data_IF_219110262271
#
_entry.id   IF_219110262271
#
_cell.length_a   1.000
_cell.length_b   1.000
_cell.length_c   1.000
_cell.angle_alpha   90.00
_cell.angle_beta   90.00
_cell.angle_gamma   90.00
#
_symmetry.space_group_name_H-M   'P 1'
#
loop_
_entity.id
_entity.type
_entity.pdbx_description
1 polymer ?
#
# COMPACT_ATOMS: atom_id res chain seq x y z
N UNK A 1 14.39 26.09 15.93
CA UNK A 1 13.77 25.85 14.56
C UNK A 1 11.63 26.22 15.28
N UNK A 2 11.20 27.16 14.13
CA UNK A 2 9.69 27.20 14.78
C UNK A 2 8.64 25.86 14.72
N UNK A 3 7.97 25.96 15.79
CA UNK A 3 7.23 24.65 16.15
C UNK A 3 6.70 24.29 14.67
N UNK A 4 6.06 25.03 13.89
CA UNK A 4 5.55 25.03 12.49
C UNK A 4 6.53 23.75 11.13
N UNK A 5 7.61 24.14 11.34
CA UNK A 5 8.74 23.76 10.60
C UNK A 5 9.10 22.24 10.90
N UNK A 6 9.13 22.30 12.84
CA UNK A 6 9.08 20.89 13.05
C UNK A 6 7.90 19.96 12.77
N UNK A 7 6.73 20.55 12.69
CA UNK A 7 5.27 19.82 12.81
C UNK A 7 5.63 18.76 11.15
N UNK A 8 6.20 19.66 10.17
CA UNK A 8 5.96 19.35 8.54
C UNK A 8 6.89 18.40 8.43
N UNK A 9 8.50 18.81 9.44
CA UNK A 9 9.24 18.07 8.88
C UNK A 9 8.84 16.16 9.74
N UNK A 10 7.91 16.13 10.60
CA UNK A 10 7.69 14.75 11.16
C UNK A 10 6.12 14.64 10.47
N UNK A 11 5.40 15.50 10.04
CA UNK A 11 4.73 15.05 8.75
C UNK A 11 5.21 14.37 7.21
N UNK A 12 6.63 15.12 6.66
CA UNK A 12 7.30 14.16 5.28
C UNK A 12 7.69 13.28 5.90
N UNK A 13 7.83 12.84 6.97
CA UNK A 13 8.53 11.18 7.03
C UNK A 13 7.19 9.93 7.24
N UNK A 14 5.86 10.52 7.21
CA UNK A 14 4.92 9.75 7.51
C UNK A 14 4.83 9.42 5.69
N UNK A 15 5.21 10.04 4.97
CA UNK A 15 5.15 9.91 3.33
C UNK A 15 3.62 9.92 3.26
N UNK A 16 2.31 10.96 3.19
CA UNK A 16 1.14 11.08 3.58
C UNK A 16 0.19 10.19 1.94
N UNK A 17 1.52 10.55 1.03
CA UNK A 17 0.93 10.31 -0.56
C UNK A 17 1.15 8.35 -0.57
N UNK A 18 1.89 7.76 -0.47
CA UNK A 18 2.09 6.76 0.28
C UNK A 18 1.23 5.82 1.16
N UNK A 19 0.67 6.27 2.50
CA UNK A 19 -0.69 6.29 3.24
C UNK A 19 -1.86 6.18 2.39
N UNK A 20 -2.45 6.95 1.57
CA UNK A 20 -3.55 6.68 0.82
C UNK A 20 -3.78 5.48 -0.06
N UNK A 21 -2.32 4.77 -1.14
CA UNK A 21 -2.46 3.75 -1.48
C UNK A 21 -2.71 2.84 -0.57
N UNK A 22 -2.35 2.70 0.69
CA UNK A 22 -2.88 2.14 1.84
C UNK A 22 -4.00 1.52 2.55
N UNK A 23 -4.66 2.98 2.08
CA UNK A 23 -6.05 2.96 2.51
C UNK A 23 -7.00 2.08 1.03
N UNK A 24 -6.76 2.34 0.05
CA UNK A 24 -7.13 1.45 -0.89
C UNK A 24 -6.94 0.29 -0.51
N UNK A 25 -6.17 -0.42 -0.38
CA UNK A 25 -6.13 -2.08 -0.31
C UNK A 25 -7.19 -1.96 1.01
N UNK A 26 -7.36 -1.32 1.91
CA UNK A 26 -8.94 -1.42 3.49
C UNK A 26 -10.08 -1.17 2.48
N UNK A 27 -10.35 -0.43 1.35
CA UNK A 27 -11.22 -0.22 0.82
C UNK A 27 -11.72 -1.19 -0.16
N UNK A 28 -10.43 -1.89 -0.84
CA UNK A 28 -10.41 -2.94 -1.93
C UNK A 28 -11.30 -4.20 -0.74
N UNK A 29 -10.14 -4.39 0.12
CA UNK A 29 -10.77 -5.78 1.35
C UNK A 29 -12.02 -5.28 2.13
N UNK A 30 -12.35 -4.20 2.34
CA UNK A 30 -13.78 -4.15 2.41
C UNK A 30 -15.41 -4.94 1.68
N UNK A 31 -14.99 -4.22 0.39
CA UNK A 31 -15.62 -4.57 -0.40
C UNK A 31 -15.67 -6.33 -0.70
N UNK A 32 -14.53 -6.82 -0.69
CA UNK A 32 -14.46 -8.54 -0.86
C UNK A 32 -14.91 -8.97 0.81
N UNK A 33 -15.15 -8.72 1.27
CA UNK A 33 -15.84 -8.88 2.62
C UNK A 33 -17.20 -9.47 2.81
N UNK A 34 -17.80 -8.62 1.94
CA UNK A 34 -19.42 -8.17 1.67
C UNK A 34 -19.90 -7.60 2.24
N UNK A 35 -18.35 -6.93 3.36
CA UNK A 35 -19.46 -5.28 4.16
C UNK A 35 -20.09 -4.05 3.15
N UNK A 36 -19.66 -4.13 2.39
CA UNK A 36 -20.44 -3.00 1.66
C UNK A 36 -21.93 -3.53 0.67
N UNK A 37 -21.99 -4.79 0.48
CA UNK A 37 -23.02 -5.66 -0.21
C UNK A 37 -24.52 -5.22 0.99
N UNK A 38 -23.65 -5.49 2.49
CA UNK A 38 -24.76 -5.24 3.33
C UNK A 38 -24.88 -3.89 4.11
N UNK A 39 -24.01 -3.10 3.70
CA UNK A 39 -24.09 -1.71 3.96
C UNK A 39 -25.47 -1.08 3.17
N UNK A 40 -25.26 -1.53 1.41
CA UNK A 40 -26.20 -1.26 0.74
C UNK A 40 -27.62 -1.61 0.33
N UNK A 41 -27.77 -2.87 1.48
CA UNK A 41 -29.44 -3.12 1.49
C UNK A 41 -30.24 -2.49 2.91
N UNK A 42 -29.31 -1.57 3.04
CA UNK A 42 -29.50 -0.41 4.33
C UNK A 42 -30.51 0.67 3.85
N UNK A 43 -31.50 1.09 4.66
CA UNK A 43 -31.71 2.71 4.51
C UNK A 43 -30.21 4.07 4.45
N UNK A 44 -29.81 4.54 3.21
CA UNK A 44 -29.05 5.70 3.33
C UNK A 44 -28.23 6.45 5.16
N UNK A 45 -29.58 6.59 5.78
CA UNK A 45 -29.71 7.23 7.39
C UNK A 45 -29.02 6.61 7.65
N UNK A 46 -29.09 5.34 7.61
CA UNK A 46 -28.12 4.13 8.88
C UNK A 46 -26.71 3.99 9.08
N UNK A 47 -26.14 4.20 7.07
CA UNK A 47 -25.05 4.07 7.08
C UNK A 47 -24.06 4.34 7.67
N UNK A 48 -23.91 5.68 8.70
CA UNK A 48 -22.87 5.96 9.22
C UNK A 48 -22.83 5.34 10.86
N UNK A 49 -23.84 5.19 11.11
CA UNK A 49 -24.10 4.30 12.37
C UNK A 49 -24.15 3.15 12.41
N UNK A 50 -23.88 2.56 11.37
CA UNK A 50 -24.03 0.55 11.55
C UNK A 50 -22.81 0.49 11.35
N UNK A 51 -22.37 -0.35 12.46
CA UNK A 51 -21.22 -0.88 13.10
C UNK A 51 -20.23 -1.34 11.95
N UNK A 52 -20.85 -1.24 11.07
CA UNK A 52 -20.07 -2.26 9.58
C UNK A 52 -18.91 -0.66 9.49
N UNK A 53 -19.83 0.13 8.78
CA UNK A 53 -19.02 1.94 8.39
C UNK A 53 -18.41 2.12 9.82
N UNK A 54 -18.36 2.11 10.84
CA UNK A 54 -17.55 1.63 11.66
C UNK A 54 -16.28 1.14 12.11
N UNK A 55 -16.74 0.17 11.75
CA UNK A 55 -15.64 -0.74 11.78
C UNK A 55 -14.70 -0.37 10.07
N UNK A 56 -15.36 0.36 8.99
CA UNK A 56 -14.55 0.66 8.51
C UNK A 56 -13.59 1.92 8.68
N UNK A 57 -13.80 2.62 9.75
CA UNK A 57 -13.54 4.06 10.04
C UNK A 57 -12.37 3.88 10.94
N UNK A 58 -12.29 2.24 12.04
CA UNK A 58 -11.25 1.90 12.28
C UNK A 58 -10.10 1.26 11.62
N UNK A 59 -10.77 0.28 10.59
CA UNK A 59 -9.78 -0.14 9.77
C UNK A 59 -8.61 0.88 8.75
N UNK A 60 -9.87 2.07 8.32
CA UNK A 60 -8.98 3.03 8.10
C UNK A 60 -7.59 3.71 8.33
N UNK A 61 -8.10 3.95 10.20
CA UNK A 61 -7.30 4.32 11.02
C UNK A 61 -6.23 3.55 11.53
N UNK A 62 -6.44 1.97 11.18
CA UNK A 62 -5.05 0.93 11.70
C UNK A 62 -4.55 1.40 10.50
N UNK A 63 -4.51 1.38 9.15
CA UNK A 63 -3.83 1.28 8.15
C UNK A 63 -3.28 2.50 8.18
N UNK A 64 -3.56 3.95 8.41
CA UNK A 64 -2.80 4.78 8.85
C UNK A 64 -1.64 4.69 9.95
N UNK A 65 -2.19 4.34 10.91
CA UNK A 65 -1.23 4.20 11.88
C UNK A 65 -0.03 3.01 11.59
N UNK A 66 -0.81 1.55 11.18
CA UNK A 66 0.51 1.02 10.41
C UNK A 66 1.49 1.15 9.44
N UNK A 67 0.80 2.18 8.56
CA UNK A 67 2.04 2.58 7.25
C UNK A 67 2.28 3.57 7.73
N UNK A 68 1.89 4.43 8.11
CA UNK A 68 3.06 5.42 8.58
C UNK A 68 3.86 5.15 9.35
N UNK A 69 3.56 4.43 10.78
CA UNK A 69 5.03 3.91 11.37
C UNK A 69 5.69 2.85 10.76
N UNK A 70 5.36 2.54 10.09
CA UNK A 70 6.20 1.17 8.75
C UNK A 70 7.07 2.15 8.39
N UNK A 71 6.75 3.41 7.58
CA UNK A 71 7.35 4.39 6.64
C UNK A 71 8.49 4.94 7.96
N UNK A 72 8.11 5.56 8.75
CA UNK A 72 8.74 6.42 9.99
C UNK A 72 9.82 5.48 10.52
N UNK A 73 10.05 3.84 10.99
CA UNK A 73 10.84 3.52 11.07
C UNK A 73 11.66 2.98 10.11
N UNK A 74 11.38 3.12 8.72
CA UNK A 74 12.77 3.16 7.42
C UNK A 74 13.40 3.99 7.66
N UNK A 75 12.94 5.35 8.13
CA UNK A 75 13.86 6.61 8.29
C UNK A 75 14.83 6.60 9.40
N UNK A 76 14.02 5.57 10.40
CA UNK A 76 14.71 6.00 11.67
C UNK A 76 16.20 4.79 11.35
N UNK A 77 15.71 3.42 10.69
CA UNK A 77 16.61 2.18 10.63
C UNK A 77 17.75 2.84 9.77
N UNK A 78 17.41 3.71 8.56
CA UNK A 78 18.63 4.29 7.49
C UNK A 78 19.48 5.68 8.01
N UNK A 79 19.16 5.87 9.39
CA UNK A 79 19.31 7.72 9.65
C UNK A 79 21.00 7.35 9.68
N UNK A 80 21.49 6.83 9.63
CA UNK A 80 23.37 6.86 9.24
C UNK A 80 23.55 6.90 7.47
N UNK A 81 22.91 5.82 7.02
CA UNK A 81 23.00 5.40 5.31
C UNK A 81 22.35 6.74 4.71
N UNK A 82 21.14 7.48 5.16
CA UNK A 82 21.10 8.79 4.62
C UNK A 82 21.75 10.05 4.79
N UNK A 83 22.54 10.16 5.90
CA UNK A 83 23.39 11.28 6.08
C UNK A 83 24.35 11.13 4.61
N UNK A 84 24.43 9.89 4.43
CA UNK A 84 25.36 10.07 2.82
C UNK A 84 24.83 9.89 1.12
N UNK A 85 23.37 9.04 1.51
CA UNK A 85 22.75 8.97 0.20
C UNK A 85 21.62 10.08 -0.09
N UNK A 86 21.21 10.73 1.42
CA UNK A 86 19.74 11.68 1.16
C UNK A 86 20.03 12.55 1.88
N UNK A 87 20.62 13.23 1.90
CA UNK A 87 21.39 14.34 2.88
C UNK A 87 19.84 15.20 3.32
N UNK A 88 19.21 15.80 2.42
CA UNK A 88 18.17 16.25 2.24
C UNK A 88 17.04 15.64 3.31
N UNK A 89 17.10 14.81 3.64
CA UNK A 89 16.02 14.26 4.64
C UNK A 89 15.58 14.77 5.84
N UNK A 90 14.29 14.78 6.39
CA UNK A 90 14.26 15.25 7.48
C UNK A 90 15.09 15.35 8.98
N UNK A 91 15.60 13.49 8.86
CA UNK A 91 16.28 13.06 10.15
C UNK A 91 17.85 14.03 9.95
N UNK A 92 18.46 13.53 8.44
CA UNK A 92 20.01 13.72 8.45
C UNK A 92 20.00 15.49 8.13
N UNK A 93 19.06 16.49 8.37
CA UNK A 93 18.80 17.56 8.33
C UNK A 93 18.71 18.21 9.70
N UNK A 94 18.45 17.23 10.39
CA UNK A 94 18.18 17.55 12.22
C UNK A 94 16.84 18.36 12.55
N UNK A 95 16.19 17.86 11.14
CA UNK A 95 14.62 18.73 11.25
C UNK A 95 13.99 18.15 12.14
N UNK A 96 13.80 16.49 12.39
CA UNK A 96 13.28 15.67 12.96
C UNK A 96 14.55 15.04 14.01
N UNK A 97 14.83 14.58 15.00
CA UNK A 97 15.65 14.02 15.98
C UNK A 97 15.42 12.22 15.80
N UNK A 98 16.41 11.42 15.79
CA UNK A 98 15.88 9.86 15.61
C UNK A 98 14.66 9.39 16.72
N UNK A 99 15.46 9.65 17.93
CA UNK A 99 14.60 9.61 19.32
C UNK A 99 13.11 10.05 19.00
N UNK A 100 12.61 11.70 18.37
CA UNK A 100 11.44 11.35 18.04
C UNK A 100 10.66 10.68 16.84
N UNK A 101 11.51 10.58 16.20
CA UNK A 101 10.84 9.34 14.82
C UNK A 101 10.63 8.35 15.20
N UNK A 102 11.39 8.19 16.12
CA UNK A 102 11.24 6.64 16.91
C UNK A 102 9.59 6.38 17.82
N UNK A 103 9.49 7.57 18.44
CA UNK A 103 8.56 7.25 19.53
C UNK A 103 7.25 8.08 18.35
N UNK A 104 7.69 8.77 17.51
CA UNK A 104 6.08 8.27 16.25
C UNK A 104 6.07 7.34 15.60
N UNK A 105 6.88 6.28 15.64
CA UNK A 105 6.76 5.51 14.62
C UNK A 105 6.24 4.15 15.30
N UNK A 106 6.16 4.13 16.82
CA UNK A 106 6.08 3.12 17.80
C UNK A 106 4.32 3.41 18.04
N UNK A 107 4.32 5.05 18.73
CA UNK A 107 2.89 5.30 18.83
C UNK A 107 1.63 5.30 17.28
N UNK A 108 2.57 5.62 16.09
CA UNK A 108 1.60 5.13 15.13
C UNK A 108 1.49 3.63 15.05
N UNK A 109 2.26 2.88 14.95
CA UNK A 109 2.51 1.08 15.08
C UNK A 109 0.64 0.76 16.55
N UNK A 110 1.27 0.91 17.22
CA UNK A 110 0.54 0.90 18.76
C UNK A 110 -0.97 1.26 18.24
N UNK A 111 -1.26 2.69 18.07
CA UNK A 111 -2.26 3.16 17.19
C UNK A 111 -3.46 2.65 16.25
N UNK A 112 -2.50 2.04 15.30
CA UNK A 112 -2.70 1.17 14.24
C UNK A 112 -3.71 -0.14 14.85
N UNK A 113 -2.80 -1.09 16.34
CA UNK A 113 -3.01 -2.15 16.33
C UNK A 113 -4.52 -1.94 17.13
N UNK A 114 -4.63 -0.74 18.06
CA UNK A 114 -5.24 -0.41 19.48
C UNK A 114 -6.74 -0.01 18.20
N UNK A 115 -6.60 0.55 16.89
CA UNK A 115 -7.79 0.99 16.46
C UNK A 115 -8.50 -0.11 15.66
N UNK A 116 -7.69 -1.24 14.77
CA UNK A 116 -7.81 -2.76 14.64
C UNK A 116 -8.66 -3.78 15.79
N UNK A 117 -8.06 -3.27 16.77
CA UNK A 117 -9.11 -4.16 18.29
C UNK A 117 -10.18 -3.79 18.57
N UNK A 118 -10.34 -2.40 17.61
CA UNK A 118 -11.55 -2.15 18.27
C UNK A 118 -13.00 -2.75 17.14
N UNK A 119 -12.32 -3.65 15.90
CA UNK A 119 -13.27 -4.10 15.13
C UNK A 119 -13.15 -5.83 15.62
N UNK A 120 -12.20 -6.44 15.99
CA UNK A 120 -12.06 -8.01 16.01
C UNK A 120 -10.56 -8.05 16.50
N UNK A 121 -10.49 -9.29 17.13
CA UNK A 121 -9.37 -10.05 18.00
C UNK A 121 -8.38 -10.31 16.77
N UNK A 122 -9.49 -10.59 14.97
CA UNK A 122 -8.73 -11.34 14.01
C UNK A 122 -8.48 -9.82 13.55
N UNK A 123 -8.78 -8.66 13.49
CA UNK A 123 -8.19 -7.69 13.37
C UNK A 123 -7.29 -6.92 13.99
N UNK A 124 -7.03 -7.28 15.14
CA UNK A 124 -6.22 -6.79 16.00
C UNK A 124 -4.94 -7.43 16.12
N UNK A 125 -4.76 -9.16 15.32
CA UNK A 125 -3.95 -9.97 15.34
C UNK A 125 -3.29 -9.53 13.99
N UNK A 126 -4.35 -9.45 12.85
CA UNK A 126 -3.88 -8.75 11.80
C UNK A 126 -2.72 -7.77 11.66
N UNK A 127 -3.15 -7.04 12.47
CA UNK A 127 -2.53 -5.42 12.50
C UNK A 127 -1.02 -5.61 12.95
N UNK A 128 -0.79 -6.89 14.42
CA UNK A 128 -0.06 -6.79 15.14
C UNK A 128 0.88 -7.88 13.98
N UNK A 129 0.51 -8.42 13.97
CA UNK A 129 1.45 -9.01 12.41
C UNK A 129 1.82 -8.67 11.29
N UNK A 130 1.58 -7.29 10.86
CA UNK A 130 1.23 -6.54 9.80
C UNK A 130 2.51 -5.38 10.29
N UNK A 131 2.42 -4.53 11.57
CA UNK A 131 2.98 -4.07 12.24
C UNK A 131 4.59 -4.89 12.79
N UNK A 132 4.38 -6.33 12.83
CA UNK A 132 5.87 -7.01 13.07
C UNK A 132 6.49 -7.30 11.79
N UNK A 133 5.96 -7.35 10.74
CA UNK A 133 6.42 -7.34 9.17
C UNK A 133 7.21 -6.06 8.86
N UNK A 134 6.63 -5.16 9.40
CA UNK A 134 6.87 -3.80 9.01
C UNK A 134 7.98 -3.39 9.22
N UNK A 135 8.40 -3.44 10.95
CA UNK A 135 9.44 -3.83 11.44
C UNK A 135 10.78 -4.60 11.24
N UNK A 136 10.26 -6.08 10.58
CA UNK A 136 11.26 -6.63 10.97
C UNK A 136 11.64 -6.48 9.27
N UNK A 137 11.06 -6.03 8.14
CA UNK A 137 11.77 -5.47 7.02
C UNK A 137 12.53 -4.28 6.84
N UNK A 138 12.08 -3.27 7.87
CA UNK A 138 13.35 -2.08 8.12
C UNK A 138 14.50 -2.71 8.98
N UNK A 139 14.24 -3.28 10.09
CA UNK A 139 15.59 -4.33 11.06
C UNK A 139 16.38 -4.86 9.68
N UNK A 140 15.97 -5.95 8.99
CA UNK A 140 16.58 -6.64 8.60
C UNK A 140 15.84 -7.14 7.09
N UNK A 141 15.34 -7.14 6.67
CA UNK A 141 14.19 -7.55 5.66
C UNK A 141 14.89 -6.88 4.04
N UNK A 142 14.91 -5.74 4.19
CA UNK A 142 15.17 -4.38 3.19
C UNK A 142 17.09 -5.13 2.74
N UNK A 143 17.61 -5.80 3.29
CA UNK A 143 18.76 -6.50 3.12
C UNK A 143 18.92 -7.39 2.69
N UNK A 144 17.93 -8.42 2.34
CA UNK A 144 17.94 -9.69 1.78
C UNK A 144 17.17 -9.90 0.79
N UNK A 145 18.40 -10.80 -0.30
CA UNK A 145 17.72 -10.87 -1.61
C UNK A 145 16.09 -11.09 -2.21
N UNK A 146 15.46 -12.18 -2.06
CA UNK A 146 14.51 -12.85 -1.94
C UNK A 146 13.56 -12.07 -0.86
N UNK A 147 13.98 -12.12 0.51
CA UNK A 147 12.61 -12.25 1.69
C UNK A 147 12.56 -10.72 1.86
N UNK A 148 13.36 -9.47 1.26
CA UNK A 148 12.89 -8.20 1.11
C UNK A 148 11.66 -7.65 0.37
N UNK A 149 11.87 -8.19 -0.98
CA UNK A 149 10.05 -7.87 -1.66
C UNK A 149 9.41 -9.12 -1.03
N UNK A 150 9.25 -9.96 -0.71
CA UNK A 150 8.64 -11.03 -0.34
C UNK A 150 7.76 -10.30 1.09
N UNK A 151 8.45 -9.86 2.02
CA UNK A 151 8.51 -9.40 3.04
C UNK A 151 7.31 -8.16 2.98
N UNK A 152 8.01 -7.10 2.49
CA UNK A 152 6.83 -5.92 1.96
C UNK A 152 6.03 -6.66 1.35
N UNK A 153 6.02 -7.46 0.42
CA UNK A 153 4.24 -7.96 -0.48
C UNK A 153 3.54 -8.42 0.88
N UNK A 154 4.08 -9.14 1.77
CA UNK A 154 3.38 -9.54 3.01
C UNK A 154 2.54 -8.55 3.95
N UNK A 155 3.62 -7.25 3.96
CA UNK A 155 2.58 -6.45 4.84
C UNK A 155 1.37 -5.76 4.02
N UNK A 156 1.93 -5.58 2.92
CA UNK A 156 0.50 -5.27 1.84
C UNK A 156 -0.66 -6.00 1.68
N UNK A 157 -0.43 -7.12 1.44
CA UNK A 157 -0.89 -8.39 1.36
C UNK A 157 -2.08 -8.53 2.97
N UNK A 158 -0.96 -8.55 3.96
CA UNK A 158 -1.64 -8.37 5.28
C UNK A 158 -2.64 -7.13 5.51
N UNK A 159 -2.45 -6.05 4.39
CA UNK A 159 -3.03 -4.76 4.67
C UNK A 159 -4.25 -5.17 3.97
N UNK A 160 -4.43 -5.78 3.10
CA UNK A 160 -5.82 -6.26 2.31
C UNK A 160 -6.92 -6.88 3.02
N UNK A 161 -5.77 -8.14 3.37
CA UNK A 161 -6.18 -9.15 4.52
C UNK A 161 -7.10 -8.32 6.07
N UNK A 162 -6.37 -7.01 6.64
CA UNK A 162 -7.12 -6.55 7.43
C UNK A 162 -8.22 -5.69 6.93
N UNK A 163 -8.34 -4.93 6.07
CA UNK A 163 -9.73 -4.75 5.15
C UNK A 163 -10.82 -5.68 5.02
N UNK A 164 -10.59 -6.76 4.66
CA UNK A 164 -11.61 -8.16 4.63
C UNK A 164 -11.69 -8.67 6.00
N UNK A 165 -11.24 -8.45 7.44
CA UNK A 165 -11.32 -8.11 8.45
C UNK A 165 -12.39 -7.58 9.32
N UNK A 166 -12.85 -7.05 7.97
CA UNK A 166 -14.23 -5.71 8.98
C UNK A 166 -15.22 -7.18 8.83
N UNK A 167 -15.43 -8.19 8.05
CA UNK A 167 -16.20 -9.53 8.27
C UNK A 167 -14.87 -10.46 8.74
N UNK A 168 -14.65 -11.13 10.16
CA UNK A 168 -13.80 -11.66 10.25
C UNK A 168 -14.28 -13.53 9.68
N UNK A 169 -14.91 -13.68 9.27
CA UNK A 169 -15.47 -15.06 9.34
C UNK A 169 -15.31 -15.22 7.58
N UNK A 170 -15.00 -14.25 6.35
CA UNK A 170 -14.65 -14.49 5.47
C UNK A 170 -12.99 -14.14 4.97
N UNK A 171 -12.54 -14.00 6.03
CA UNK A 171 -10.84 -13.78 5.63
C UNK A 171 -10.42 -15.32 5.58
N UNK A 172 -10.86 -16.40 6.12
CA UNK A 172 -10.81 -17.84 6.17
C UNK A 172 -10.35 -17.92 4.42
N UNK A 173 -11.59 -17.37 3.94
CA UNK A 173 -12.41 -18.10 2.68
C UNK A 173 -11.39 -16.86 1.25
N UNK A 174 -11.32 -15.97 1.93
CA UNK A 174 -10.86 -14.84 0.98
C UNK A 174 -9.17 -14.60 0.86
N UNK A 175 -8.15 -15.27 2.09
CA UNK A 175 -6.82 -15.06 2.27
C UNK A 175 -6.33 -14.87 0.63
N UNK A 176 -6.96 -15.89 0.01
CA UNK A 176 -5.78 -16.32 -1.16
C UNK A 176 -6.05 -14.55 -2.18
N UNK A 177 -6.75 -13.38 -1.92
CA UNK A 177 -6.71 -12.39 -2.22
C UNK A 177 -5.49 -11.53 -2.28
N UNK A 178 -4.87 -11.45 -0.78
CA UNK A 178 -3.25 -11.24 -0.71
C UNK A 178 -2.41 -10.92 -1.24
N UNK A 179 -2.32 -12.61 -2.15
CA UNK A 179 -1.63 -12.31 -3.18
C UNK A 179 -0.99 -11.56 -4.62
N UNK A 180 -2.50 -10.85 -4.23
CA UNK A 180 -2.27 -10.18 -5.34
C UNK A 180 -1.89 -8.71 -5.18
N UNK A 181 -2.03 -8.20 -4.20
CA UNK A 181 -0.65 -7.06 -3.96
C UNK A 181 1.01 -7.85 -3.38
N UNK A 182 0.78 -9.19 -3.20
CA UNK A 182 1.99 -9.25 -2.52
C UNK A 182 3.09 -9.60 -3.78
N UNK A 183 2.19 -9.90 -4.74
CA UNK A 183 3.16 -10.35 -6.17
C UNK A 183 3.63 -9.14 -6.35
N UNK A 184 2.12 -7.91 -6.81
CA UNK A 184 2.31 -7.09 -7.20
C UNK A 184 3.87 -5.95 -6.66
N UNK A 185 3.58 -6.17 -5.26
CA UNK A 185 4.61 -5.52 -4.01
C UNK A 185 6.23 -6.10 -4.45
N UNK A 186 5.95 -7.44 -4.59
CA UNK A 186 7.07 -8.13 -4.39
C UNK A 186 8.05 -7.30 -6.01
N UNK A 187 7.52 -7.29 -7.19
CA UNK A 187 7.26 -7.14 -8.15
C UNK A 187 8.36 -5.20 -8.45
N UNK A 188 7.90 -4.43 -7.30
CA UNK A 188 7.66 -3.17 -7.63
C UNK A 188 9.27 -3.33 -6.96
N UNK A 189 9.05 -4.09 -5.19
CA UNK A 189 10.40 -4.17 -4.73
C UNK A 189 11.69 -4.54 -5.29
N UNK A 190 11.64 -5.51 -6.45
CA UNK A 190 12.45 -5.85 -7.11
C UNK A 190 13.21 -5.08 -8.21
N UNK A 191 11.77 -4.64 -8.95
CA UNK A 191 12.90 -3.82 -9.63
C UNK A 191 13.45 -2.71 -8.81
N UNK A 192 13.01 -1.75 -7.55
CA UNK A 192 13.60 -0.55 -7.00
C UNK A 192 15.36 -0.95 -6.91
N UNK A 193 15.56 -2.31 -6.56
CA UNK A 193 16.86 -2.38 -6.15
C UNK A 193 17.99 -2.14 -7.62
N UNK A 194 17.55 -1.71 -9.05
CA UNK A 194 18.22 -1.30 -10.25
C UNK A 194 18.08 0.40 -9.82
N UNK A 195 17.78 0.96 -8.89
CA UNK A 195 17.19 2.39 -8.90
C UNK A 195 19.06 3.35 -8.14
N UNK A 196 19.29 2.48 -7.80
CA UNK A 196 20.99 3.21 -7.46
C UNK A 196 22.09 2.99 -8.18
N UNK A 197 21.93 1.74 -9.02
CA UNK A 197 23.34 1.24 -9.97
C UNK A 197 23.30 0.77 -11.16
N UNK A 198 21.84 1.11 -11.65
CA UNK A 198 21.50 0.61 -12.95
C UNK A 198 21.31 -1.06 -12.81
N UNK A 199 20.84 -1.59 -14.08
CA UNK A 199 21.47 -3.09 -14.74
C UNK A 199 20.99 -4.05 -14.11
N UNK A 200 19.72 -4.39 -13.72
CA UNK A 200 19.34 -5.38 -13.53
C UNK A 200 17.94 -6.16 -14.31
N UNK A 201 18.77 -5.81 -15.80
CA UNK A 201 17.56 -6.25 -16.68
C UNK A 201 16.48 -7.82 -16.07
N UNK A 202 17.04 -8.71 -15.73
CA UNK A 202 16.23 -10.14 -15.05
C UNK A 202 15.20 -9.59 -14.02
N UNK A 203 15.48 -8.84 -13.47
CA UNK A 203 14.54 -8.00 -12.04
C UNK A 203 13.42 -7.38 -12.89
N UNK A 204 13.64 -6.32 -13.93
CA UNK A 204 13.21 -5.40 -14.78
C UNK A 204 11.65 -6.43 -15.83
N UNK A 205 12.32 -7.44 -16.48
CA UNK A 205 11.95 -8.71 -17.15
C UNK A 205 10.84 -9.38 -15.95
N UNK A 206 11.67 -10.19 -14.81
CA UNK A 206 10.88 -10.51 -13.80
C UNK A 206 9.99 -9.91 -13.38
N UNK A 207 9.39 -8.26 -13.16
CA UNK A 207 8.51 -7.38 -12.88
C UNK A 207 7.66 -7.08 -13.77
N UNK A 208 7.84 -7.44 -15.55
CA UNK A 208 7.01 -7.12 -16.47
C UNK A 208 6.21 -8.78 -16.08
N UNK A 209 7.10 -9.77 -16.03
CA UNK A 209 5.87 -11.26 -15.19
C UNK A 209 5.24 -11.07 -14.71
N UNK A 210 5.48 -10.79 -13.12
CA UNK A 210 4.91 -10.56 -12.04
C UNK A 210 3.74 -9.76 -12.45
N UNK A 211 3.70 -8.23 -13.07
CA UNK A 211 2.82 -7.62 -13.10
C UNK A 211 1.83 -7.79 -14.57
N UNK A 212 1.98 -9.01 -15.58
CA UNK A 212 1.28 -9.70 -16.19
C UNK A 212 0.31 -10.53 -14.83
N UNK A 213 1.08 -11.67 -14.65
CA UNK A 213 0.52 -12.53 -13.59
C UNK A 213 -0.60 -11.97 -12.74
N UNK A 214 -0.18 -10.79 -12.11
CA UNK A 214 -1.58 -10.19 -11.54
C UNK A 214 -2.52 -9.41 -12.32
N UNK A 215 -2.55 -8.72 -13.40
CA UNK A 215 -3.60 -8.22 -14.41
C UNK A 215 -4.43 -9.62 -14.30
N UNK A 216 -3.30 -10.69 -14.53
CA UNK A 216 -4.25 -12.20 -15.47
C UNK A 216 -5.24 -12.68 -14.25
N UNK A 217 -4.26 -12.91 -12.73
CA UNK A 217 -4.77 -12.87 -11.82
C UNK A 217 -6.26 -12.88 -11.30
N UNK A 218 -6.32 -10.52 -11.39
CA UNK A 218 -7.76 -10.35 -11.53
C UNK A 218 -8.66 -10.62 -12.43
N UNK A 219 -8.03 -10.93 -13.62
CA UNK A 219 -8.82 -11.10 -14.87
C UNK A 219 -9.56 -12.63 -14.59
N UNK A 220 -8.85 -13.64 -14.08
CA UNK A 220 -9.66 -14.82 -13.57
C UNK A 220 -10.43 -14.65 -12.71
N UNK A 221 -9.96 -14.15 -11.61
CA UNK A 221 -11.01 -13.77 -10.31
C UNK A 221 -12.20 -13.17 -10.68
N UNK A 222 -12.34 -12.40 -11.33
CA UNK A 222 -13.13 -11.42 -11.93
C UNK A 222 -14.50 -12.58 -13.27
N UNK A 223 -13.70 -13.19 -13.72
CA UNK A 223 -14.06 -14.26 -14.42
C UNK A 223 -14.89 -15.51 -13.47
N UNK A 224 -13.94 -16.11 -12.78
CA UNK A 224 -14.55 -16.62 -11.70
C UNK A 224 -15.82 -16.51 -10.95
N UNK A 225 -16.12 -15.43 -10.44
CA UNK A 225 -17.09 -14.85 -10.04
C UNK A 225 -18.16 -13.82 -10.89
N UNK A 226 -18.50 -14.84 -12.19
CA UNK A 226 -19.03 -14.19 -13.00
C UNK A 226 -19.21 -12.52 -13.46
N UNK A 227 -18.24 -11.89 -13.03
CA UNK A 227 -18.63 -10.56 -13.16
C UNK A 227 -18.48 -9.67 -14.28
N UNK A 228 -18.96 -9.25 -14.74
CA UNK A 228 -19.07 -8.66 -16.33
C UNK A 228 -17.73 -7.85 -16.29
N UNK A 229 -17.11 -8.41 -18.32
CA UNK A 229 -15.71 -7.94 -18.17
C UNK A 229 -15.72 -6.20 -18.18
N UNK A 230 -17.03 -5.30 -18.52
CA UNK A 230 -16.90 -4.03 -18.49
C UNK A 230 -16.90 -3.46 -17.37
N UNK A 231 -16.91 -4.33 -15.85
CA UNK A 231 -16.69 -3.57 -15.12
C UNK A 231 -15.13 -3.86 -14.49
N UNK A 232 -15.07 -4.61 -15.23
CA UNK A 232 -12.62 -4.81 -14.34
C UNK A 232 -12.41 -4.37 -15.50
N UNK A 233 -12.57 -4.96 -16.41
CA UNK A 233 -11.42 -4.93 -17.83
C UNK A 233 -10.91 -3.29 -17.78
N UNK A 234 -12.00 -1.91 -17.57
CA UNK A 234 -11.07 -0.41 -18.18
C UNK A 234 -10.31 -0.02 -17.24
N UNK A 235 -10.55 -0.55 -15.79
CA UNK A 235 -9.40 -0.50 -14.70
C UNK A 235 -7.82 -1.56 -15.21
N UNK A 236 -8.12 -2.94 -15.22
CA UNK A 236 -6.78 -3.45 -15.61
C UNK A 236 -6.04 -2.58 -17.37
N UNK A 237 -6.83 -2.28 -17.96
CA UNK A 237 -6.19 -1.51 -19.40
C UNK A 237 -5.18 -0.01 -18.61
N UNK A 238 -6.21 0.76 -17.66
CA UNK A 238 -5.74 1.89 -17.09
C UNK A 238 -4.26 1.39 -16.32
N UNK A 239 -4.67 0.21 -15.54
CA UNK A 239 -3.25 -0.37 -14.78
C UNK A 239 -2.10 -0.51 -15.65
N UNK A 240 -2.22 -1.13 -16.51
CA UNK A 240 -0.93 -1.64 -17.55
C UNK A 240 -0.65 -0.46 -18.07
N UNK A 241 -1.67 0.47 -18.79
CA UNK A 241 -1.22 1.66 -19.32
C UNK A 241 -0.21 2.70 -18.30
N UNK A 242 -0.57 2.55 -16.83
CA UNK A 242 0.42 3.91 -16.06
C UNK A 242 1.38 2.76 -16.16
N UNK A 243 1.55 1.64 -15.59
CA UNK A 243 3.00 0.59 -14.75
C UNK A 243 4.26 0.06 -16.47
N UNK A 244 3.12 -0.17 -17.32
CA UNK A 244 3.88 -0.85 -18.51
C UNK A 244 5.12 0.00 -19.28
N UNK A 245 4.36 1.32 -20.10
CA UNK A 245 5.42 2.33 -20.62
C UNK A 245 6.51 2.77 -19.58
N UNK A 246 6.52 3.20 -18.31
CA UNK A 246 7.94 3.44 -17.60
C UNK A 246 8.85 2.13 -17.36
N UNK A 247 8.20 1.11 -17.02
CA UNK A 247 8.89 0.15 -17.04
C UNK A 247 9.62 -0.30 -18.39
N UNK A 248 9.14 -0.36 -19.80
CA UNK A 248 9.59 -0.94 -20.90
C UNK A 248 10.12 0.56 -21.65
N UNK A 249 10.72 1.75 -20.65
CA UNK A 249 11.44 2.55 -20.62
C UNK A 249 12.93 2.06 -20.10
N UNK A 250 12.81 2.05 -18.91
CA UNK A 250 13.58 1.21 -17.83
C UNK A 250 14.41 -0.04 -18.44
N UNK A 251 13.79 -0.93 -18.74
CA UNK A 251 14.15 -2.20 -20.02
C UNK A 251 14.98 -1.52 -20.76
N UNK A 252 14.74 -1.04 -22.00
CA UNK A 252 15.21 -0.50 -23.02
C UNK A 252 16.91 0.39 -22.51
N UNK A 253 16.62 1.20 -21.53
CA UNK A 253 17.81 2.27 -21.21
C UNK A 253 18.37 1.77 -20.30
N UNK A 254 18.01 1.15 -19.36
CA UNK A 254 19.07 0.31 -18.07
C UNK A 254 19.50 1.87 -17.17
N UNK A 255 18.56 2.64 -17.74
CA UNK A 255 19.19 4.00 -16.48
C UNK A 255 18.52 3.99 -15.00
N UNK A 256 19.45 4.27 -13.68
CA UNK A 256 18.24 4.43 -12.44
C UNK A 256 17.64 5.23 -12.41
N UNK A 257 17.27 6.44 -13.06
CA UNK A 257 16.47 7.70 -13.44
C UNK A 257 15.18 7.06 -13.66
N UNK A 258 15.38 6.27 -15.20
CA UNK A 258 14.13 5.72 -15.63
C UNK A 258 13.50 4.45 -14.60
N UNK A 259 14.10 3.91 -13.65
CA UNK A 259 14.17 2.66 -13.36
C UNK A 259 13.14 3.22 -11.70
N UNK A 260 13.56 4.29 -11.01
CA UNK A 260 12.96 5.42 -10.53
C UNK A 260 11.81 5.75 -10.76
N UNK A 261 11.56 6.27 -11.91
CA UNK A 261 10.41 6.85 -12.54
C UNK A 261 9.16 5.46 -12.71
N UNK A 262 9.53 4.08 -13.31
CA UNK A 262 8.71 2.92 -13.43
C UNK A 262 8.28 2.73 -11.73
N UNK A 263 9.18 2.42 -11.00
CA UNK A 263 9.10 2.23 -9.43
C UNK A 263 8.29 3.32 -8.74
N UNK A 264 7.95 4.44 -8.81
CA UNK A 264 6.68 5.87 -8.24
C UNK A 264 5.75 5.14 -9.26
N UNK A 265 6.16 4.63 -10.54
CA UNK A 265 4.31 4.68 -11.67
C UNK A 265 3.73 3.40 -10.63
N UNK A 266 4.49 2.50 -10.43
CA UNK A 266 3.80 0.98 -10.05
C UNK A 266 3.19 1.79 -8.64
N UNK A 267 4.19 1.89 -7.79
CA UNK A 267 3.32 2.71 -6.22
C UNK A 267 2.40 3.43 -6.25
N UNK A 268 2.50 4.08 -7.17
CA UNK A 268 1.30 5.32 -7.60
C UNK A 268 -0.26 4.39 -7.85
N UNK A 269 0.22 3.57 -8.53
CA UNK A 269 -0.59 2.27 -9.66
C UNK A 269 -1.21 1.30 -8.36
N UNK A 270 -0.81 1.21 -7.21
CA UNK A 270 -1.82 0.45 -6.72
C UNK A 270 -2.67 0.89 -6.22
N UNK A 271 -3.52 1.98 -6.31
CA UNK A 271 -4.75 2.70 -6.13
C UNK A 271 -5.35 2.10 -7.18
N UNK A 272 -5.13 2.08 -8.46
CA UNK A 272 -5.96 1.47 -9.67
C UNK A 272 -5.82 -0.15 -9.54
N UNK A 273 -4.86 -1.07 -9.06
CA UNK A 273 -4.99 -2.42 -9.04
C UNK A 273 -6.05 -2.36 -7.59
N UNK A 274 -6.21 -1.48 -6.40
CA UNK A 274 -7.20 -1.73 -5.72
C UNK A 274 -8.74 -1.25 -6.09
N UNK A 275 -8.75 -0.10 -7.02
CA UNK A 275 -9.72 0.29 -7.69
C UNK A 275 -10.34 -1.11 -8.25
N UNK A 276 -9.24 -1.82 -9.10
CA UNK A 276 -9.82 -3.19 -10.02
C UNK A 276 -10.35 -4.16 -9.08
N UNK A 277 -9.68 -4.50 -7.81
CA UNK A 277 -10.30 -5.19 -7.02
C UNK A 277 -11.46 -5.15 -6.47
N UNK A 278 -11.75 -3.57 -5.80
CA UNK A 278 -13.13 -3.22 -5.39
C UNK A 278 -14.08 -3.14 -6.38
N UNK A 279 -13.96 -3.45 -7.36
CA UNK A 279 -15.03 -2.75 -8.83
C UNK A 279 -15.02 -4.44 -9.12
N UNK A 280 -14.57 -5.44 -8.64
CA UNK A 280 -14.88 -6.85 -9.01
C UNK A 280 -15.73 -7.45 -7.67
N UNK A 281 -15.45 -6.95 -6.64
CA UNK A 281 -16.50 -6.85 -5.77
C UNK A 281 -17.66 -5.64 -4.84
N UNK A 282 -17.56 -5.22 -5.37
CA UNK A 282 -18.14 -3.76 -5.11
C UNK A 282 -18.86 -2.82 -6.19
N UNK A 283 -18.87 -3.68 -7.52
CA UNK A 283 -19.21 -3.23 -8.84
C UNK A 283 -18.34 -1.69 -8.99
N UNK A 284 -19.00 -1.49 -10.44
CA UNK A 284 -18.00 -0.32 -10.75
C UNK A 284 -17.91 1.22 -10.61
N UNK A 285 -19.22 1.40 -9.97
CA UNK A 285 -19.19 2.68 -9.42
C UNK A 285 -18.35 2.73 -7.88
N UNK A 286 -18.52 1.66 -7.44
CA UNK A 286 -17.10 1.37 -5.87
C UNK A 286 -15.49 2.14 -6.42
N UNK A 287 -15.60 1.20 -7.56
CA UNK A 287 -13.99 1.22 -8.11
C UNK A 287 -14.01 2.30 -8.49
N UNK A 288 -14.07 3.12 -9.01
CA UNK A 288 -14.54 4.75 -9.53
C UNK A 288 -14.09 5.85 -7.99
N UNK A 289 -15.10 5.18 -7.07
CA UNK A 289 -14.56 5.86 -5.74
C UNK A 289 -13.22 5.36 -4.87
N UNK A 290 -12.78 4.38 -5.16
CA UNK A 290 -11.33 3.99 -4.75
C UNK A 290 -10.37 4.65 -5.54
N UNK A 291 -10.80 4.53 -6.98
CA UNK A 291 -9.61 5.47 -7.73
C UNK A 291 -9.67 6.43 -7.94
N UNK A 292 -10.63 7.33 -7.24
CA UNK A 292 -10.79 8.81 -6.54
C UNK A 292 -9.50 9.14 -5.65
N UNK A 293 -9.20 8.06 -5.44
CA UNK A 293 -8.06 8.36 -4.51
C UNK A 293 -6.30 8.66 -5.21
N UNK A 294 -6.30 8.31 -6.07
CA UNK A 294 -5.12 8.46 -7.21
C UNK A 294 -5.04 10.00 -7.52
N UNK A 295 -6.10 11.06 -7.82
CA UNK A 295 -5.26 12.35 -7.90
C UNK A 295 -5.13 13.17 -6.18
N UNK A 296 -5.80 12.16 -5.45
CA UNK A 296 -5.22 12.83 -3.78
C UNK A 296 -3.70 12.32 -3.70
N UNK A 297 -3.29 10.99 -4.34
CA UNK A 297 -2.17 11.00 -3.65
C UNK A 297 -1.22 11.52 -4.49
N UNK A 298 -1.44 11.64 -6.29
CA UNK A 298 -0.57 12.33 -6.84
C UNK A 298 0.00 13.98 -6.48
N UNK A 299 -1.69 14.04 -6.11
CA UNK A 299 -1.31 15.90 -5.28
C UNK A 299 -0.67 16.16 -3.92
N UNK A 300 -0.55 14.90 -3.24
CA UNK A 300 0.50 14.79 -1.81
C UNK A 300 1.36 14.65 -2.73
N UNK A 301 1.79 13.44 -3.73
CA UNK A 301 3.23 13.38 -3.75
C UNK A 301 4.16 14.57 -4.76
N UNK A 302 3.40 15.68 -4.90
CA UNK A 302 3.96 16.98 -5.34
C UNK A 302 4.54 17.23 -4.09
N UNK A 303 3.85 17.53 -2.64
CA UNK A 303 4.37 18.04 -1.68
C UNK A 303 5.01 17.45 -0.69
N UNK A 304 4.95 15.93 -1.10
CA UNK A 304 5.71 15.16 0.24
C UNK A 304 6.35 14.07 -0.53
N UNK A 305 8.06 13.50 -0.28
CA UNK A 305 8.98 12.12 -0.70
C UNK A 305 7.37 11.14 -1.21
N UNK A 306 7.61 10.82 -2.04
CA UNK A 306 7.29 8.75 -2.16
C UNK A 306 8.00 8.08 -2.39
N UNK A 307 9.58 8.11 -2.12
CA UNK A 307 10.39 7.11 -2.05
C UNK A 307 11.85 7.91 -1.23
#
# INVERSE_FOLDING_TARGET
>A
MPVRLKLLAYLQLTRPANIITAVADILAGFAASGALVMLRSLPTTEWWTHPLAVSLGWLILSTVGLYGGGIVFNDVFDAELDRVERPERPIPRGNASVRGASALATGLLAMGVLAAAQVSRLSALLALVVAGLAVLYNAWGKHQRLFGPLNMGLCRGGNLLLGVSAVPATVTSLWFLSLIPIVYIAAITMISRGEVHGSNRAALWGGVGMYALVIGGLLALAIGLSVSAEVVVPFLLLLGFLIYPPLLRALRSNEPRLIGLAVKAGVLSLIVLDAALAATFGGWVYGLLVLMLLPLSRWLATRFAVT
#
